data_IF_155769701486
#
_entry.id   IF_155769701486
#
_cell.length_a   1.000
_cell.length_b   1.000
_cell.length_c   1.000
_cell.angle_alpha   90.00
_cell.angle_beta   90.00
_cell.angle_gamma   90.00
#
_symmetry.space_group_name_H-M   'P 1'
#
loop_
_entity.id
_entity.type
_entity.pdbx_description
1 polymer ?
#
# COMPACT_ATOMS: atom_id res chain seq x y z
N UNK A 1 42.10 8.38 12.07
CA UNK A 1 41.47 8.75 10.45
C UNK A 1 41.19 7.42 9.74
N UNK A 2 40.32 6.91 9.38
CA UNK A 2 39.00 7.36 9.27
C UNK A 2 37.84 6.51 9.19
N UNK A 3 36.57 6.02 10.27
CA UNK A 3 35.67 5.58 10.20
C UNK A 3 34.65 5.44 8.84
N UNK A 4 35.11 4.55 7.82
CA UNK A 4 34.32 4.46 6.88
C UNK A 4 32.56 3.98 7.21
N UNK A 5 31.73 5.60 7.28
CA UNK A 5 30.16 4.60 7.68
C UNK A 5 30.20 4.00 6.72
N UNK A 6 29.56 2.71 6.71
CA UNK A 6 28.74 2.07 5.53
C UNK A 6 27.97 2.56 5.45
N UNK A 7 27.53 4.19 4.16
CA UNK A 7 26.19 3.88 3.70
C UNK A 7 25.20 3.06 3.58
N UNK A 8 24.40 2.58 4.40
CA UNK A 8 23.13 1.79 4.24
C UNK A 8 23.05 2.01 2.56
N UNK A 9 22.94 1.56 1.23
CA UNK A 9 22.17 1.91 0.48
C UNK A 9 20.83 1.47 0.32
N UNK A 10 20.02 2.91 -0.15
CA UNK A 10 18.49 2.69 -0.01
C UNK A 10 18.20 1.60 -1.22
N UNK A 11 17.30 0.57 -0.91
CA UNK A 11 16.77 -0.23 -1.94
C UNK A 11 16.04 0.31 -3.40
N UNK A 12 16.21 1.39 -3.34
CA UNK A 12 15.63 2.00 -5.05
C UNK A 12 17.17 1.85 -5.82
N UNK A 13 18.08 2.05 -4.81
CA UNK A 13 19.55 1.45 -6.05
C UNK A 13 20.01 0.34 -6.47
N UNK A 14 18.96 -0.60 -5.92
CA UNK A 14 19.42 -2.09 -6.00
C UNK A 14 18.32 -2.68 -6.67
N UNK A 15 17.58 -1.76 -7.07
CA UNK A 15 16.49 -2.53 -8.04
C UNK A 15 16.90 -2.91 -9.47
N UNK A 16 16.21 -4.48 -9.95
CA UNK A 16 16.45 -4.61 -11.63
C UNK A 16 15.28 -4.76 -12.53
N UNK A 17 15.86 -4.61 -12.99
CA UNK A 17 14.95 -4.28 -14.37
C UNK A 17 15.14 -5.63 -15.02
N UNK A 18 13.99 -6.30 -15.24
CA UNK A 18 13.63 -7.56 -15.76
C UNK A 18 12.73 -8.03 -17.05
N UNK A 19 12.70 -8.55 -17.92
CA UNK A 19 11.67 -8.79 -19.30
C UNK A 19 11.48 -10.52 -18.78
N UNK A 20 9.93 -10.60 -18.75
CA UNK A 20 9.14 -11.82 -19.07
C UNK A 20 8.96 -12.13 -20.09
N UNK A 21 9.54 -12.94 -21.23
CA UNK A 21 9.10 -13.20 -22.22
C UNK A 21 7.48 -13.91 -22.53
N UNK A 22 7.16 -14.05 -23.41
CA UNK A 22 5.65 -15.23 -23.63
C UNK A 22 6.20 -16.30 -23.90
N UNK A 23 6.00 -16.99 -22.87
CA UNK A 23 6.58 -18.49 -23.12
C UNK A 23 5.58 -19.71 -23.74
N UNK A 24 6.34 -19.64 -25.18
CA UNK A 24 5.32 -21.20 -26.15
C UNK A 24 3.85 -20.35 -25.83
N UNK A 25 3.13 -21.41 -26.86
CA UNK A 25 1.81 -21.40 -27.18
C UNK A 25 0.63 -21.56 -25.98
N UNK A 26 1.28 -22.17 -24.81
CA UNK A 26 0.69 -22.46 -23.78
C UNK A 26 0.45 -21.07 -22.93
N UNK A 27 0.99 -20.22 -22.66
CA UNK A 27 0.56 -18.83 -21.88
C UNK A 27 0.78 -19.40 -20.37
N UNK A 28 1.64 -19.93 -20.47
CA UNK A 28 2.47 -20.51 -19.29
C UNK A 28 3.47 -19.08 -19.20
N UNK A 29 3.21 -18.44 -17.75
CA UNK A 29 4.79 -17.84 -17.44
C UNK A 29 5.54 -18.07 -16.33
N UNK A 30 6.45 -17.55 -16.88
CA UNK A 30 7.77 -18.59 -16.74
C UNK A 30 8.21 -18.36 -15.31
N UNK A 31 7.19 -17.13 -14.48
CA UNK A 31 7.57 -16.75 -13.21
C UNK A 31 6.00 -16.98 -11.81
N UNK A 32 6.21 -17.17 -10.95
CA UNK A 32 5.12 -17.43 -10.03
C UNK A 32 5.73 -16.51 -8.90
N UNK A 33 4.23 -15.99 -8.44
CA UNK A 33 4.27 -14.92 -7.22
C UNK A 33 3.62 -15.24 -6.06
N UNK A 34 4.38 -15.12 -5.20
CA UNK A 34 3.64 -15.50 -3.68
C UNK A 34 3.29 -14.32 -2.86
N UNK A 35 2.82 -13.98 -0.97
CA UNK A 35 2.98 -13.28 -0.48
C UNK A 35 1.83 -12.34 -0.61
N UNK A 36 1.98 -10.75 -0.50
CA UNK A 36 0.59 -9.49 -1.05
C UNK A 36 -0.30 -9.49 0.34
N UNK A 37 -1.21 -8.56 -0.04
CA UNK A 37 -1.25 -7.32 1.33
C UNK A 37 -2.29 -8.14 2.15
N UNK A 38 -2.76 -9.26 1.17
CA UNK A 38 -3.92 -9.98 1.97
C UNK A 38 -3.50 -11.23 3.03
N UNK A 39 -1.77 -11.02 2.57
CA UNK A 39 -1.14 -12.11 3.83
C UNK A 39 -0.28 -11.56 4.67
N UNK A 40 -0.42 -9.90 4.66
CA UNK A 40 0.49 -8.71 5.47
C UNK A 40 2.19 -8.62 4.54
N UNK A 41 2.22 -9.38 3.78
CA UNK A 41 3.55 -9.72 3.35
C UNK A 41 3.76 -8.51 1.75
N UNK A 42 4.76 -8.34 1.36
CA UNK A 42 5.03 -7.83 -0.25
C UNK A 42 4.74 -8.51 -1.51
N UNK A 43 4.22 -8.92 -2.15
CA UNK A 43 4.57 -9.99 -3.63
C UNK A 43 5.95 -9.80 -3.62
N UNK A 44 6.32 -11.22 -3.52
CA UNK A 44 7.53 -11.64 -4.34
C UNK A 44 7.87 -12.92 -5.13
N UNK A 45 8.29 -12.92 -5.89
CA UNK A 45 9.01 -14.13 -6.85
C UNK A 45 9.19 -15.65 -5.53
N UNK A 46 8.41 -16.62 -6.29
CA UNK A 46 8.44 -17.76 -5.77
C UNK A 46 8.90 -18.84 -6.78
N UNK A 47 9.21 -18.38 -7.88
CA UNK A 47 9.88 -19.82 -8.99
C UNK A 47 9.88 -18.66 -10.40
N UNK A 48 11.23 -19.28 -11.35
CA UNK A 48 11.23 -18.23 -12.31
C UNK A 48 12.52 -18.99 -12.84
N UNK A 49 11.78 -19.13 -14.29
CA UNK A 49 12.61 -20.21 -15.22
C UNK A 49 13.45 -19.46 -15.86
N UNK A 50 14.24 -18.23 -15.94
CA UNK A 50 14.91 -18.02 -16.61
C UNK A 50 14.83 -16.33 -16.68
N UNK A 51 15.81 -15.49 -17.20
CA UNK A 51 15.53 -14.23 -17.25
C UNK A 51 16.22 -12.92 -16.69
N UNK A 52 16.55 -13.05 -15.64
CA UNK A 52 17.55 -12.29 -14.61
C UNK A 52 16.52 -12.03 -13.00
N UNK A 53 15.54 -12.91 -13.39
CA UNK A 53 14.46 -12.52 -12.04
C UNK A 53 15.22 -13.68 -10.50
N UNK A 54 15.70 -13.69 -8.87
CA UNK A 54 15.77 -14.07 -8.24
C UNK A 54 14.23 -14.17 -7.13
N UNK A 55 14.46 -15.52 -7.19
CA UNK A 55 13.36 -16.46 -5.85
C UNK A 55 13.47 -15.41 -4.92
N UNK A 56 12.87 -15.24 -4.57
CA UNK A 56 12.37 -14.36 -2.90
C UNK A 56 12.64 -12.81 -3.29
N UNK A 57 13.00 -12.57 -4.34
CA UNK A 57 12.96 -10.80 -4.64
C UNK A 57 11.62 -10.58 -4.44
N UNK A 58 10.89 -8.92 -4.09
CA UNK A 58 10.42 -8.49 -3.85
C UNK A 58 9.88 -7.36 -5.44
N UNK A 59 8.46 -8.11 -5.97
CA UNK A 59 7.61 -7.53 -6.85
C UNK A 59 7.51 -5.92 -6.81
N UNK A 60 7.78 -5.02 -7.58
CA UNK A 60 7.58 -3.21 -6.75
C UNK A 60 6.74 -3.06 -8.43
N UNK A 61 7.05 -3.57 -9.43
CA UNK A 61 6.17 -3.27 -10.51
C UNK A 61 6.00 -4.48 -11.56
N UNK A 62 4.68 -4.04 -12.01
CA UNK A 62 4.34 -5.33 -13.33
C UNK A 62 4.03 -4.53 -14.74
N UNK A 63 4.71 -4.30 -15.29
CA UNK A 63 4.13 -3.63 -16.79
C UNK A 63 4.34 -2.52 -16.70
N UNK A 64 4.50 -1.73 -15.71
CA UNK A 64 4.83 -0.23 -15.66
C UNK A 64 3.54 0.18 -14.03
N UNK A 65 3.07 -1.12 -13.49
CA UNK A 65 1.60 -0.99 -12.56
C UNK A 65 2.68 -1.18 -11.44
N UNK A 66 2.54 -0.34 -10.24
CA UNK A 66 3.19 -0.82 -8.98
C UNK A 66 1.98 -1.31 -8.28
N UNK A 67 2.54 -2.58 -7.97
CA UNK A 67 2.00 -3.76 -7.19
C UNK A 67 2.02 -4.04 -5.98
N UNK A 68 2.67 -3.13 -5.23
CA UNK A 68 2.90 -2.92 -3.73
C UNK A 68 1.44 -3.02 -2.77
N UNK A 69 1.22 -3.50 -2.00
CA UNK A 69 -0.47 -3.25 -1.53
C UNK A 69 -1.31 -3.34 -1.95
N UNK A 70 -1.07 -4.74 -3.23
CA UNK A 70 -2.39 -5.45 -4.06
C UNK A 70 -2.35 -6.62 -2.90
N UNK A 71 -3.21 -7.72 -3.14
CA UNK A 71 -4.06 -9.11 -2.87
C UNK A 71 -2.88 -9.75 -4.01
N UNK A 72 -2.70 -10.81 -3.37
CA UNK A 72 -1.74 -11.84 -4.58
C UNK A 72 -2.68 -12.15 -5.57
N UNK A 73 -4.07 -12.33 -5.29
CA UNK A 73 -5.10 -12.49 -6.52
C UNK A 73 -4.99 -11.63 -7.93
N UNK A 74 -5.20 -10.36 -6.60
CA UNK A 74 -4.58 -8.93 -7.89
C UNK A 74 -3.65 -8.95 -8.99
N UNK A 75 -2.11 -9.26 -7.94
CA UNK A 75 -1.19 -9.62 -8.43
C UNK A 75 -0.65 -10.05 -9.96
N UNK A 76 -1.43 -11.39 -9.37
CA UNK A 76 -1.57 -12.54 -10.52
C UNK A 76 -2.36 -11.94 -11.64
N UNK A 77 -3.82 -11.26 -11.23
CA UNK A 77 -4.67 -10.97 -12.47
C UNK A 77 -3.57 -9.54 -13.09
N UNK A 78 -3.24 -8.93 -12.63
CA UNK A 78 -2.31 -7.94 -13.31
C UNK A 78 -0.75 -8.52 -14.19
N UNK A 79 -0.47 -9.82 -13.49
CA UNK A 79 0.89 -10.17 -14.42
C UNK A 79 0.44 -11.50 -15.40
N UNK A 80 -1.21 -11.72 -15.51
CA UNK A 80 -1.63 -12.30 -16.49
C UNK A 80 -2.17 -11.86 -17.64
N UNK A 81 -2.69 -10.38 -17.45
CA UNK A 81 -3.40 -10.17 -18.59
C UNK A 81 -2.45 -8.36 -18.71
N UNK A 82 -1.26 -8.56 -18.39
CA UNK A 82 -0.13 -7.67 -18.95
C UNK A 82 0.51 -8.22 -20.52
N UNK A 83 0.64 -7.14 -21.56
CA UNK A 83 0.69 -7.14 -22.93
C UNK A 83 2.56 -7.49 -22.29
N UNK A 84 2.92 -8.40 -23.04
CA UNK A 84 4.27 -9.09 -23.33
C UNK A 84 5.05 -8.01 -24.84
N UNK A 85 6.07 -8.21 -24.43
CA UNK A 85 7.04 -8.40 -22.83
C UNK A 85 6.63 -7.75 -21.68
N UNK A 86 6.37 -8.56 -20.77
CA UNK A 86 6.37 -7.84 -19.10
C UNK A 86 7.22 -7.61 -18.90
N UNK A 87 7.87 -5.89 -18.61
CA UNK A 87 8.34 -5.14 -17.73
C UNK A 87 8.24 -5.92 -16.29
N UNK A 88 9.51 -5.94 -15.62
CA UNK A 88 8.97 -6.17 -14.48
C UNK A 88 10.33 -5.61 -13.34
N UNK A 89 10.34 -5.44 -12.35
CA UNK A 89 10.75 -4.23 -11.28
C UNK A 89 10.77 -5.01 -10.02
N UNK A 90 11.93 -5.56 -9.58
CA UNK A 90 12.01 -6.57 -8.68
C UNK A 90 13.32 -6.11 -7.57
N UNK A 91 13.45 -6.31 -6.40
CA UNK A 91 14.36 -5.59 -5.43
C UNK A 91 14.61 -6.74 -4.09
N UNK A 92 16.30 -7.87 -4.27
CA UNK A 92 16.07 -8.60 -3.04
C UNK A 92 15.65 -7.86 -1.84
N UNK A 93 15.44 -8.60 -0.59
CA UNK A 93 14.75 -8.34 0.62
C UNK A 93 16.14 -7.98 1.53
N UNK A 94 16.13 -7.27 2.64
CA UNK A 94 17.08 -7.19 3.28
C UNK A 94 18.07 -5.87 3.57
N UNK A 95 17.81 -5.06 2.43
CA UNK A 95 17.92 -3.76 2.22
C UNK A 95 16.64 -2.77 3.82
N UNK A 96 16.80 -1.82 2.93
CA UNK A 96 15.43 -0.84 3.95
C UNK A 96 13.95 -1.67 3.85
N UNK A 97 13.83 -2.24 3.03
CA UNK A 97 12.51 -3.06 2.45
C UNK A 97 12.89 -4.36 2.75
N UNK A 98 12.56 -4.77 3.60
CA UNK A 98 11.77 -6.14 4.09
C UNK A 98 10.78 -6.75 3.75
N UNK A 99 10.14 -8.48 3.53
CA UNK A 99 8.95 -8.87 2.81
C UNK A 99 7.63 -8.10 3.93
N UNK A 100 7.91 -8.11 4.96
CA UNK A 100 6.96 -7.32 6.02
C UNK A 100 6.08 -6.18 5.27
N UNK A 101 5.18 -6.48 5.33
CA UNK A 101 4.11 -5.24 4.67
C UNK A 101 3.61 -3.89 6.35
N UNK A 102 3.09 -5.07 7.29
CA UNK A 102 2.99 -4.45 8.61
C UNK A 102 4.15 -3.50 8.78
N UNK A 103 5.07 -4.12 9.04
CA UNK A 103 6.90 -3.63 9.41
C UNK A 103 7.14 -2.39 8.37
N UNK A 104 7.02 -2.23 7.58
CA UNK A 104 6.94 -1.44 6.40
C UNK A 104 6.32 0.05 6.42
N UNK A 105 4.99 -0.76 7.00
CA UNK A 105 4.11 0.82 7.01
C UNK A 105 3.93 1.15 7.81
N UNK A 106 4.39 0.41 9.15
CA UNK A 106 4.84 1.11 10.61
C UNK A 106 5.76 2.34 10.80
N UNK A 107 6.76 2.35 9.86
CA UNK A 107 7.88 3.16 9.98
C UNK A 107 7.42 4.71 9.72
N UNK A 108 7.72 5.13 10.29
CA UNK A 108 7.96 6.88 9.80
C UNK A 108 9.10 7.39 9.05
N UNK A 109 8.41 7.57 7.90
CA UNK A 109 9.75 8.20 7.03
C UNK A 109 9.54 9.73 6.86
N UNK A 110 10.45 10.65 6.28
CA UNK A 110 10.99 11.75 6.54
C UNK A 110 9.14 12.06 5.19
N UNK A 111 9.02 13.22 5.11
CA UNK A 111 7.86 13.85 4.34
C UNK A 111 8.20 13.30 2.85
N UNK A 112 8.18 13.40 1.73
CA UNK A 112 8.25 13.44 0.21
C UNK A 112 9.98 12.46 0.58
N UNK A 113 10.10 11.68 0.89
CA UNK A 113 11.83 10.79 0.84
C UNK A 113 10.49 9.46 -0.17
N UNK A 114 11.44 8.98 -0.72
CA UNK A 114 11.33 7.94 -1.79
C UNK A 114 10.48 6.72 -0.31
N UNK A 115 10.69 6.55 0.56
CA UNK A 115 9.72 5.57 1.35
C UNK A 115 8.52 6.05 1.67
N UNK A 116 8.50 7.50 1.78
CA UNK A 116 7.35 8.01 2.13
C UNK A 116 5.98 8.07 0.97
N UNK A 117 6.52 8.02 -0.08
CA UNK A 117 5.82 8.28 -1.51
C UNK A 117 5.67 6.82 -1.69
N UNK A 118 6.50 6.20 -1.28
CA UNK A 118 5.90 4.05 -1.82
C UNK A 118 5.25 4.11 -0.52
N UNK A 119 5.04 4.19 0.84
CA UNK A 119 3.45 4.23 1.55
C UNK A 119 2.31 4.76 0.91
N UNK A 120 2.44 5.71 0.25
CA UNK A 120 1.12 6.09 -0.25
C UNK A 120 0.87 5.45 -1.42
N UNK A 121 2.08 4.84 -2.31
CA UNK A 121 1.34 4.02 -3.33
C UNK A 121 0.69 2.50 -2.57
N UNK A 122 1.55 2.01 -2.14
CA UNK A 122 1.22 1.29 -1.16
C UNK A 122 -0.68 1.54 -0.57
N UNK A 123 -0.92 2.43 0.47
CA UNK A 123 -2.15 2.82 0.54
C UNK A 123 -3.36 3.07 -0.11
N UNK A 124 -2.56 3.59 -1.32
CA UNK A 124 -3.60 3.57 -2.86
C UNK A 124 -4.10 2.28 -3.55
N UNK A 125 -3.04 2.00 -3.56
CA UNK A 125 -3.47 -0.10 -3.85
C UNK A 125 -4.30 -0.53 -2.61
N UNK A 126 -4.10 -0.72 -1.73
CA UNK A 126 -4.88 -1.17 -0.22
C UNK A 126 -6.45 -0.46 -0.27
N UNK A 127 -6.57 0.78 -0.45
CA UNK A 127 -8.09 1.39 -0.83
C UNK A 127 -8.57 0.83 -2.09
N UNK A 128 -7.75 0.20 -2.74
CA UNK A 128 -8.64 -0.64 -4.14
C UNK A 128 -9.88 -1.59 -3.43
N UNK A 129 -9.25 -2.12 -2.62
CA UNK A 129 -9.78 -3.41 -2.24
C UNK A 129 -10.47 -3.19 -0.52
N UNK A 130 -9.82 -2.27 0.38
CA UNK A 130 -10.07 -2.35 1.53
C UNK A 130 -10.47 -0.94 2.19
N UNK A 131 -11.66 -0.62 2.41
CA UNK A 131 -11.98 0.81 3.12
C UNK A 131 -11.22 0.99 4.67
N UNK A 132 -10.66 2.06 4.83
CA UNK A 132 -9.88 2.75 5.99
C UNK A 132 -11.47 2.60 6.90
N UNK A 133 -10.76 2.30 8.32
CA UNK A 133 -11.39 2.46 9.42
C UNK A 133 -10.64 3.62 10.46
N UNK A 134 -12.47 4.53 10.87
CA UNK A 134 -12.00 5.30 11.81
C UNK A 134 -12.80 5.86 13.40
N UNK A 135 -12.43 5.93 14.28
CA UNK A 135 -13.08 6.14 15.33
C UNK A 135 -13.97 7.46 15.19
N UNK A 136 -13.16 8.48 13.91
CA UNK A 136 -13.84 10.06 14.13
C UNK A 136 -15.69 9.61 13.60
N UNK A 137 -16.12 10.51 14.10
CA UNK A 137 -17.74 10.56 13.48
C UNK A 137 -17.42 11.22 12.50
N UNK A 138 -18.58 10.68 11.23
CA UNK A 138 -18.57 10.91 9.39
C UNK A 138 -18.70 12.48 9.97
N UNK A 139 -18.15 13.48 8.85
CA UNK A 139 -18.19 14.65 8.34
C UNK A 139 -19.53 14.44 7.62
N UNK A 140 -19.87 16.13 7.57
CA UNK A 140 -21.09 16.01 6.40
C UNK A 140 -20.59 16.06 5.26
N UNK A 141 -21.34 14.89 4.63
CA UNK A 141 -21.42 14.06 3.09
C UNK A 141 -20.32 13.25 3.05
N UNK A 142 -19.64 12.51 4.64
CA UNK A 142 -18.92 11.37 4.11
C UNK A 142 -20.19 10.60 4.43
N UNK A 143 -20.22 9.40 3.61
CA UNK A 143 -21.01 8.23 3.94
C UNK A 143 -20.20 6.68 4.14
N UNK A 144 -20.83 6.69 5.03
CA UNK A 144 -20.04 5.07 6.10
C UNK A 144 -20.21 3.65 4.91
N UNK A 145 -19.53 3.14 4.61
CA UNK A 145 -18.82 2.32 4.26
C UNK A 145 -18.54 2.16 2.53
N UNK A 146 -18.21 4.06 2.68
CA UNK A 146 -18.05 4.37 0.98
C UNK A 146 -16.49 5.39 1.35
N UNK A 147 -16.38 6.16 2.33
CA UNK A 147 -14.89 7.04 2.68
C UNK A 147 -14.61 6.20 3.91
N UNK A 148 -15.33 6.04 4.61
CA UNK A 148 -14.85 5.38 5.72
C UNK A 148 -15.53 4.14 6.55
N UNK A 149 -14.77 3.41 7.34
CA UNK A 149 -16.24 2.43 8.23
C UNK A 149 -15.44 3.40 9.41
N UNK A 150 -16.63 3.34 9.70
CA UNK A 150 -16.46 4.97 11.11
C UNK A 150 -17.45 3.17 12.15
N UNK A 151 -16.53 3.44 13.12
CA UNK A 151 -16.43 2.24 13.91
C UNK A 151 -16.36 2.64 15.84
N UNK A 152 -16.53 1.86 16.27
CA UNK A 152 -16.16 2.50 18.22
C UNK A 152 -15.21 2.54 18.32
N UNK A 153 -14.22 3.38 19.83
CA UNK A 153 -12.88 3.02 19.79
C UNK A 153 -12.85 1.59 20.48
N UNK A 154 -13.83 1.06 20.91
CA UNK A 154 -13.98 -0.53 21.44
C UNK A 154 -13.89 -1.34 19.62
N UNK A 155 -14.48 -1.17 19.36
CA UNK A 155 -14.53 -2.09 17.86
C UNK A 155 -12.66 -1.80 17.46
N UNK A 156 -12.35 -0.18 17.22
CA UNK A 156 -11.28 -0.24 16.68
C UNK A 156 -9.77 -1.27 17.63
N UNK A 157 -9.79 -1.36 18.98
CA UNK A 157 -9.10 -1.83 19.49
C UNK A 157 -9.00 -3.38 19.50
N UNK A 158 -10.26 -4.16 19.39
CA UNK A 158 -10.39 -5.39 18.63
C UNK A 158 -10.37 -5.85 17.48
N UNK A 159 -9.85 -4.60 16.47
CA UNK A 159 -9.52 -5.24 14.96
C UNK A 159 -7.86 -5.01 15.24
N UNK A 160 -7.57 -4.05 16.03
CA UNK A 160 -5.98 -3.83 16.30
C UNK A 160 -5.12 -4.97 17.33
N UNK A 161 -6.36 -5.36 18.14
CA UNK A 161 -5.50 -6.78 18.86
C UNK A 161 -5.85 -7.48 18.35
N UNK A 162 -6.29 -8.17 17.31
CA UNK A 162 -7.09 -9.18 16.60
C UNK A 162 -5.53 -9.74 15.48
N UNK A 163 -5.03 -8.08 15.13
CA UNK A 163 -5.00 -8.64 13.60
C UNK A 163 -4.94 -8.04 13.04
N UNK A 164 -6.16 -7.60 12.38
CA UNK A 164 -7.30 -7.64 11.76
C UNK A 164 -6.38 -6.05 10.78
N UNK A 165 -5.42 -5.45 11.10
CA UNK A 165 -4.65 -3.85 10.34
C UNK A 165 -3.61 -4.31 10.31
N UNK A 166 -3.21 -3.36 8.72
CA UNK A 166 -2.45 -3.23 8.26
C UNK A 166 -1.01 -2.38 9.07
N UNK A 167 -1.93 -1.05 9.33
CA UNK A 167 -1.51 -0.71 10.03
C UNK A 167 -2.83 0.57 11.27
N UNK A 168 -1.78 0.94 11.95
CA UNK A 168 -2.77 1.87 12.84
C UNK A 168 -2.25 3.35 12.95
N UNK A 169 -3.47 4.40 13.64
CA UNK A 169 -2.51 5.09 13.80
C UNK A 169 -3.68 6.19 14.52
N UNK A 170 -3.45 7.38 15.30
CA UNK A 170 -3.94 8.32 16.07
C UNK A 170 -3.73 9.84 15.23
N UNK A 171 -4.71 10.22 15.35
CA UNK A 171 -4.54 11.63 14.68
C UNK A 171 -5.71 12.64 15.32
N UNK A 172 -5.77 14.18 15.54
CA UNK A 172 -6.92 14.76 16.64
C UNK A 172 -7.77 13.93 17.22
N UNK A 173 -7.13 13.49 18.38
CA UNK A 173 -7.81 12.22 19.09
C UNK A 173 -8.46 10.94 18.98
N UNK A 174 -8.10 10.85 17.56
CA UNK A 174 -9.12 9.69 16.76
C UNK A 174 -8.37 8.70 15.98
N UNK A 175 -8.69 7.48 15.96
CA UNK A 175 -7.47 6.27 15.38
C UNK A 175 -7.95 6.25 13.91
N UNK A 176 -7.41 5.68 13.31
CA UNK A 176 -7.31 5.70 12.21
C UNK A 176 -6.72 4.11 11.92
N UNK A 177 -7.39 3.93 10.98
CA UNK A 177 -6.49 2.17 10.70
C UNK A 177 -6.72 1.83 8.99
N UNK A 178 -6.50 0.66 8.48
CA UNK A 178 -6.00 0.37 7.27
C UNK A 178 -6.46 -0.99 7.25
N UNK A 179 -7.73 -1.70 7.34
CA UNK A 179 -7.88 -3.46 7.37
C UNK A 179 -6.89 -4.08 6.72
N UNK A 180 -6.62 -5.18 6.71
CA UNK A 180 -6.20 -6.10 6.03
C UNK A 180 -7.31 -6.80 4.62
N UNK A 181 -7.02 -6.53 3.53
CA UNK A 181 -7.64 -6.86 2.80
C UNK A 181 -8.56 -8.31 2.36
N UNK A 182 -9.81 -8.25 2.32
CA UNK A 182 -9.75 -9.69 2.16
C UNK A 182 -9.52 -10.27 0.55
N UNK A 183 -9.11 -11.98 1.05
CA UNK A 183 -8.97 -12.29 -0.50
C UNK A 183 -9.54 -12.33 -1.59
N UNK A 184 -9.41 -12.64 -2.61
CA UNK A 184 -9.81 -12.06 -4.13
C UNK A 184 -11.07 -13.71 -4.10
N UNK A 185 -12.42 -13.34 -4.19
CA UNK A 185 -13.45 -14.23 -4.45
C UNK A 185 -14.51 -13.72 -5.31
N UNK A 186 -14.92 -14.84 -5.88
CA UNK A 186 -16.23 -15.23 -7.13
C UNK A 186 -17.03 -13.24 -7.27
N UNK A 187 -17.27 -13.11 -6.58
CA UNK A 187 -17.80 -11.65 -6.17
C UNK A 187 -16.91 -10.28 -6.25
N UNK A 188 -15.69 -10.62 -6.18
CA UNK A 188 -14.55 -9.53 -6.28
C UNK A 188 -13.36 -10.13 -7.37
N UNK A 189 -13.48 -10.36 -8.06
CA UNK A 189 -12.38 -10.91 -9.42
C UNK A 189 -10.94 -10.20 -9.17
N UNK A 190 -10.36 -10.75 -9.54
CA UNK A 190 -8.80 -10.13 -9.78
C UNK A 190 -8.49 -9.36 -10.41
N UNK A 191 -8.15 -7.75 -10.15
CA UNK A 191 -7.86 -6.18 -11.00
C UNK A 191 -7.11 -7.25 -12.33
N UNK A 192 -7.18 -6.71 -13.15
CA UNK A 192 -6.75 -6.90 -14.67
C UNK A 192 -5.54 -5.47 -14.73
N UNK A 193 -4.64 -5.70 -16.03
CA UNK A 193 -3.67 -4.92 -16.08
C UNK A 193 -4.38 -3.39 -16.49
N UNK A 194 -5.33 -3.34 -16.75
CA UNK A 194 -6.21 -2.61 -17.72
C UNK A 194 -6.93 -1.78 -16.40
N UNK A 195 -7.61 -2.72 -16.05
CA UNK A 195 -8.36 -2.17 -14.48
C UNK A 195 -7.68 -1.54 -13.44
N UNK A 196 -6.61 -1.88 -13.64
CA UNK A 196 -5.75 -1.31 -12.14
C UNK A 196 -5.19 0.17 -12.89
N UNK A 197 -4.78 0.59 -14.09
CA UNK A 197 -4.27 2.01 -14.57
C UNK A 197 -5.92 3.02 -14.39
N UNK A 198 -7.19 2.18 -14.71
CA UNK A 198 -8.24 3.10 -14.59
C UNK A 198 -8.57 3.06 -13.14
N UNK A 199 -8.83 2.18 -12.66
CA UNK A 199 -8.91 2.33 -10.78
C UNK A 199 -8.34 3.17 -10.36
N UNK A 200 -6.84 3.30 -10.13
CA UNK A 200 -5.77 4.22 -9.66
C UNK A 200 -6.28 5.80 -10.35
N UNK A 201 -6.43 5.56 -11.69
CA UNK A 201 -6.43 7.26 -12.37
C UNK A 201 -7.65 7.64 -11.45
N UNK A 202 -9.18 7.01 -12.00
CA UNK A 202 -10.34 7.51 -10.76
C UNK A 202 -9.76 7.98 -9.44
N UNK A 203 -9.36 6.46 -8.79
CA UNK A 203 -8.59 7.26 -7.32
C UNK A 203 -8.59 8.43 -6.91
N UNK A 204 -7.21 8.54 -7.31
CA UNK A 204 -6.48 9.67 -7.65
C UNK A 204 -7.52 11.03 -8.04
N UNK A 205 -8.23 10.60 -8.89
CA UNK A 205 -9.00 12.00 -9.11
C UNK A 205 -10.19 12.42 -8.01
N UNK A 206 -10.81 11.17 -7.80
CA UNK A 206 -11.81 11.54 -6.09
C UNK A 206 -11.07 12.07 -5.46
N UNK A 207 -9.95 11.47 -4.65
CA UNK A 207 -9.24 11.61 -3.74
C UNK A 207 -8.66 12.92 -3.29
N UNK A 208 -8.44 14.25 -4.93
CA UNK A 208 -8.03 15.14 -4.38
C UNK A 208 -9.42 15.85 -4.35
N UNK A 209 -10.29 15.46 -4.89
CA UNK A 209 -11.67 16.46 -4.86
C UNK A 209 -11.88 16.25 -3.20
N UNK A 210 -11.60 14.94 -2.95
CA UNK A 210 -12.06 15.05 -1.36
C UNK A 210 -11.33 16.01 -0.17
N UNK A 211 -9.60 16.02 -0.55
CA UNK A 211 -9.26 16.36 0.20
C UNK A 211 -8.67 18.40 -0.08
N UNK A 212 -9.45 18.43 -0.90
CA UNK A 212 -9.59 19.89 -0.96
C UNK A 212 -11.21 19.91 -0.56
N UNK A 213 -11.87 19.21 -0.42
CA UNK A 213 -12.82 19.99 0.55
C UNK A 213 -13.22 19.88 2.07
N UNK A 214 -12.02 18.32 2.64
CA UNK A 214 -11.63 18.83 3.58
C UNK A 214 -10.88 19.76 4.34
N UNK A 215 -9.96 20.29 3.41
CA UNK A 215 -9.32 21.47 3.73
C UNK A 215 -10.39 22.78 3.90
N UNK A 216 -11.13 22.51 2.82
CA UNK A 216 -12.26 23.94 3.06
C UNK A 216 -12.96 23.53 4.10
N UNK A 217 -13.46 22.62 4.78
CA UNK A 217 -14.07 22.47 5.68
C UNK A 217 -13.50 22.45 7.61
N UNK A 218 -11.80 22.70 7.53
CA UNK A 218 -11.22 22.30 8.33
C UNK A 218 -10.37 24.22 8.85
N UNK A 219 -10.80 25.13 8.10
CA UNK A 219 -10.20 26.40 7.73
C UNK A 219 -11.72 27.40 8.45
N UNK A 220 -13.18 26.29 8.32
CA UNK A 220 -13.71 26.98 9.34
C UNK A 220 -13.99 26.98 10.35
N UNK A 221 -13.59 26.14 11.33
CA UNK A 221 -13.60 26.03 12.59
C UNK A 221 -12.72 26.21 13.61
N UNK A 222 -12.09 27.14 13.28
CA UNK A 222 -10.92 27.52 13.83
C UNK A 222 -11.88 29.25 15.30
N UNK A 223 -12.12 28.40 16.37
CA UNK A 223 -12.42 29.29 17.95
C UNK A 223 -11.51 28.53 18.87
N UNK A 224 -10.72 28.86 19.24
CA UNK A 224 -9.49 28.60 20.68
C UNK A 224 -10.07 27.34 21.73
N UNK A 225 -9.60 26.75 22.13
CA UNK A 225 -9.19 26.64 23.87
C UNK A 225 -7.53 25.81 23.64
N UNK A 226 -6.48 25.65 24.45
CA UNK A 226 -5.29 25.77 24.55
C UNK A 226 -5.18 24.73 26.13
N UNK A 227 -4.43 23.73 25.98
CA UNK A 227 -3.50 23.01 26.97
C UNK A 227 -3.61 21.68 26.95
N UNK A 228 -1.74 21.42 27.08
CA UNK A 228 -1.03 20.20 27.86
C UNK A 228 -0.41 19.20 27.11
N UNK A 229 0.92 19.78 26.82
CA UNK A 229 2.05 18.68 26.28
C UNK A 229 1.42 17.07 26.81
N UNK A 230 1.80 16.02 26.36
CA UNK A 230 2.65 15.18 26.32
C UNK A 230 2.83 14.17 25.31
N UNK A 231 4.17 13.57 24.31
CA UNK A 231 5.05 13.20 23.80
C UNK A 231 4.16 11.82 23.44
N UNK A 232 3.60 11.65 21.90
CA UNK A 232 2.72 10.69 21.37
C UNK A 232 3.21 10.83 19.76
N UNK A 233 4.01 10.06 19.36
CA UNK A 233 4.69 10.23 17.78
C UNK A 233 4.03 10.27 17.14
N UNK A 234 3.89 11.49 16.77
CA UNK A 234 2.40 12.49 15.07
C UNK A 234 2.87 11.18 13.89
N UNK A 235 1.85 10.33 14.01
CA UNK A 235 1.54 9.48 12.88
C UNK A 235 0.80 10.58 12.03
N UNK A 236 0.92 11.28 11.16
CA UNK A 236 0.32 12.45 10.92
C UNK A 236 0.37 11.96 9.06
N UNK A 237 1.55 10.82 8.62
CA UNK A 237 0.96 10.36 7.33
C UNK A 237 0.06 9.32 7.13
N UNK A 238 -0.55 9.07 7.93
CA UNK A 238 -2.20 8.65 7.71
C UNK A 238 -3.20 9.02 7.00
N UNK A 239 -2.89 10.52 7.13
CA UNK A 239 -3.99 11.43 6.73
C UNK A 239 -3.58 12.12 5.64
N UNK A 240 -2.91 11.90 4.61
CA UNK A 240 -3.19 12.66 3.41
C UNK A 240 -3.14 11.87 2.20
N UNK A 241 -4.95 12.22 1.93
CA UNK A 241 -5.48 11.29 0.94
C UNK A 241 -4.78 12.70 -0.26
#
# INVERSE_FOLDING_TARGET
>A
MSKTALKKQHWRSHVQDSFIPLLGSSGELGIAVGGGADYGEFPFVTSALGGGLTVGDIVLEIGGTPVLGMTLGDVRGVLNSCPHPIRIKTVSPGFTLCKDLRLYLSKCFTPGSVDSQLQQVIRENLYLRALPCTTRQPRDGEIAGVDYNFVSIEEFFSLEESGALLESGKFKGNYYGTPRPVHVSADSPPITYQEHRNLLRNFRTRSKSLSNLEKAAEDGDNSEEDSGEYQSKDKTQLLSF
#
